data_IF_014537334082
#
_entry.id   IF_014537334082
#
_cell.length_a   1.000
_cell.length_b   1.000
_cell.length_c   1.000
_cell.angle_alpha   90.00
_cell.angle_beta   90.00
_cell.angle_gamma   90.00
#
_symmetry.space_group_name_H-M   'P 1'
#
loop_
_entity.id
_entity.type
_entity.pdbx_description
1 polymer ?
#
# COMPACT_ATOMS: atom_id res chain seq x y z
N UNK A 1 6.67 2.89 -16.05
CA UNK A 1 6.15 3.69 -15.89
C UNK A 1 7.75 4.42 -15.22
N UNK A 2 8.86 3.58 -14.58
CA UNK A 2 10.04 3.90 -14.36
C UNK A 2 10.19 4.27 -13.02
N UNK A 3 9.10 4.33 -11.85
CA UNK A 3 8.66 4.77 -10.46
C UNK A 3 9.88 4.05 -10.00
N UNK A 4 10.27 4.19 -8.80
CA UNK A 4 11.01 4.10 -8.26
C UNK A 4 11.03 3.97 -6.71
N UNK A 5 10.95 2.85 -5.76
CA UNK A 5 10.40 2.83 -4.47
C UNK A 5 11.32 2.33 -3.46
N UNK A 6 11.56 3.40 -2.46
CA UNK A 6 12.91 3.10 -1.46
C UNK A 6 11.81 2.76 -0.12
N UNK A 7 12.34 1.20 0.97
CA UNK A 7 12.04 1.03 1.49
C UNK A 7 12.92 0.56 2.80
N UNK A 8 13.01 1.01 4.10
CA UNK A 8 13.55 0.91 4.89
C UNK A 8 12.98 0.38 6.34
N UNK A 9 13.48 -0.65 6.82
CA UNK A 9 12.83 -1.84 8.10
C UNK A 9 13.72 -1.77 8.80
N UNK A 10 13.66 -1.49 9.97
CA UNK A 10 14.03 -2.07 11.13
C UNK A 10 13.45 -2.33 12.72
N UNK A 11 14.04 -3.43 13.41
CA UNK A 11 13.12 -3.86 14.49
C UNK A 11 14.45 -3.23 15.38
N UNK A 12 15.28 -2.57 15.38
CA UNK A 12 16.23 -1.90 16.56
C UNK A 12 16.69 -0.92 16.54
N UNK A 13 15.47 0.04 16.59
CA UNK A 13 16.00 1.26 16.47
C UNK A 13 15.41 2.28 17.96
N UNK A 14 15.44 3.51 18.37
CA UNK A 14 14.62 3.98 19.68
C UNK A 14 13.11 4.71 18.85
N UNK A 15 13.44 5.38 17.65
CA UNK A 15 12.38 6.23 17.33
C UNK A 15 13.08 6.54 15.82
N UNK A 16 11.54 6.81 15.31
CA UNK A 16 12.10 7.37 14.03
C UNK A 16 10.92 9.11 13.67
N UNK A 17 11.29 9.19 12.73
CA UNK A 17 10.63 10.55 12.30
C UNK A 17 10.61 10.32 10.78
N UNK A 18 10.97 9.74 10.22
CA UNK A 18 10.81 8.86 8.65
C UNK A 18 9.76 9.00 8.77
N UNK A 19 9.50 9.55 7.06
CA UNK A 19 7.48 9.65 6.65
C UNK A 19 7.82 7.70 6.61
N UNK A 20 6.05 8.03 6.82
CA UNK A 20 5.49 6.40 7.15
C UNK A 20 5.22 5.94 6.04
N UNK A 21 4.76 6.49 4.89
CA UNK A 21 5.10 6.49 3.50
C UNK A 21 4.98 7.79 2.63
N UNK A 22 5.43 7.90 2.02
CA UNK A 22 5.22 9.40 0.99
C UNK A 22 5.91 8.54 -0.46
N UNK A 23 4.59 9.58 -1.21
CA UNK A 23 4.64 9.30 -3.07
C UNK A 23 4.88 10.73 -3.45
N UNK A 24 5.73 10.63 -4.47
CA UNK A 24 6.33 11.75 -4.89
C UNK A 24 5.81 11.54 -6.60
N UNK A 25 4.83 12.58 -7.10
CA UNK A 25 3.84 12.93 -8.42
C UNK A 25 4.91 13.73 -9.00
N UNK A 26 5.02 14.15 -10.33
CA UNK A 26 4.84 15.40 -10.90
C UNK A 26 4.38 16.61 -10.91
N UNK A 27 3.05 16.16 -10.33
CA UNK A 27 2.21 17.40 -9.54
C UNK A 27 2.58 18.07 -8.05
N UNK A 28 3.12 17.04 -6.99
CA UNK A 28 2.82 17.17 -5.93
C UNK A 28 2.96 16.06 -5.17
N UNK A 29 3.67 16.20 -3.83
CA UNK A 29 3.38 14.63 -2.86
C UNK A 29 2.62 14.48 -2.29
N UNK A 30 2.21 13.35 -1.55
CA UNK A 30 1.28 12.76 -0.61
C UNK A 30 2.12 11.99 0.88
N UNK A 31 1.78 12.44 1.87
CA UNK A 31 2.63 11.79 2.84
C UNK A 31 0.90 11.26 3.54
N UNK A 32 1.54 9.48 3.96
CA UNK A 32 0.10 9.22 4.99
C UNK A 32 0.60 8.47 6.23
N UNK A 33 -0.72 8.42 7.10
CA UNK A 33 0.17 7.94 8.52
C UNK A 33 0.70 6.56 8.97
N UNK A 34 1.06 6.09 9.78
CA UNK A 34 1.45 4.80 9.93
C UNK A 34 -0.01 3.52 9.87
N UNK A 35 0.39 2.67 8.48
CA UNK A 35 -0.43 2.11 8.33
C UNK A 35 -0.88 0.90 9.32
N UNK A 36 -0.38 0.93 10.36
CA UNK A 36 -0.75 0.28 11.18
C UNK A 36 -1.93 0.54 12.22
N UNK A 37 -1.81 1.78 12.18
CA UNK A 37 -3.41 2.54 12.85
C UNK A 37 -4.55 2.51 11.74
N UNK A 38 -4.59 2.33 10.92
CA UNK A 38 -5.48 2.51 9.99
C UNK A 38 -5.91 3.70 9.88
N UNK A 39 -5.77 5.25 10.37
CA UNK A 39 -6.35 5.98 10.99
C UNK A 39 -5.21 7.21 11.14
N UNK A 40 -5.60 8.45 11.24
CA UNK A 40 -4.67 9.26 10.73
C UNK A 40 -4.68 10.44 9.57
N UNK A 41 -3.89 11.54 9.60
CA UNK A 41 -3.92 12.93 8.12
C UNK A 41 -3.37 11.83 7.35
N UNK A 42 -3.91 12.16 5.85
CA UNK A 42 -3.57 11.92 4.86
C UNK A 42 -3.14 13.95 4.13
N UNK A 43 -1.75 14.11 4.42
CA UNK A 43 -1.27 15.40 3.34
C UNK A 43 -0.80 15.43 2.63
N UNK A 44 -1.35 16.88 1.65
CA UNK A 44 -0.53 16.80 0.25
C UNK A 44 0.24 18.08 0.37
N UNK A 45 1.10 17.96 -0.40
CA UNK A 45 1.50 19.20 -1.35
C UNK A 45 1.73 19.70 -2.65
N UNK A 46 1.29 20.68 -3.12
CA UNK A 46 0.99 20.39 -4.79
C UNK A 46 1.55 22.08 -5.26
N UNK A 47 2.90 21.50 -6.34
CA UNK A 47 3.54 22.04 -6.77
C UNK A 47 4.74 22.55 -5.80
N UNK A 48 5.63 23.40 -6.50
CA UNK A 48 6.84 23.82 -5.26
C UNK A 48 7.30 24.81 -3.72
N UNK A 49 5.47 24.85 -3.40
CA UNK A 49 5.13 25.96 -2.02
C UNK A 49 5.49 24.92 -1.12
N UNK A 50 6.05 25.27 0.09
CA UNK A 50 6.57 24.26 1.43
C UNK A 50 4.95 24.47 1.91
N UNK A 51 3.88 23.55 1.67
CA UNK A 51 2.81 24.07 1.82
C UNK A 51 1.54 22.74 1.93
N UNK A 52 2.09 21.85 2.92
CA UNK A 52 1.83 20.60 3.51
C UNK A 52 0.06 21.08 3.95
N UNK A 53 -0.87 20.70 3.17
CA UNK A 53 -2.59 20.38 3.82
C UNK A 53 -2.61 19.28 4.10
N UNK A 54 -3.53 18.94 5.11
CA UNK A 54 -4.06 17.96 5.14
C UNK A 54 -5.24 17.97 4.67
N UNK A 55 -5.82 16.69 4.38
CA UNK A 55 -6.66 16.34 3.16
C UNK A 55 -7.93 16.02 4.13
N UNK A 56 -9.44 15.70 3.46
CA UNK A 56 -10.28 15.29 4.08
C UNK A 56 -10.48 13.45 3.59
N UNK A 57 -10.30 12.53 4.31
CA UNK A 57 -10.38 11.27 3.95
C UNK A 57 -11.90 10.83 3.54
N UNK A 58 -11.62 10.48 2.48
CA UNK A 58 -13.15 10.18 1.60
C UNK A 58 -13.44 8.39 1.79
N UNK A 59 -12.69 7.61 2.15
CA UNK A 59 -13.15 6.26 2.16
C UNK A 59 -13.09 5.71 3.63
N UNK A 60 -13.44 4.55 4.14
CA UNK A 60 -13.92 4.04 5.36
C UNK A 60 -12.74 3.77 5.86
N UNK A 61 -12.63 3.94 7.16
CA UNK A 61 -11.80 3.40 8.48
C UNK A 61 -11.21 1.79 7.95
N UNK A 62 -9.99 1.60 7.54
CA UNK A 62 -9.08 0.24 7.55
C UNK A 62 -9.14 -0.54 8.69
N UNK A 63 -9.07 -1.63 8.45
CA UNK A 63 -9.46 -2.84 9.86
C UNK A 63 -8.60 -3.74 9.23
N UNK A 64 -8.07 -4.55 10.24
CA UNK A 64 -7.74 -6.52 10.16
C UNK A 64 -8.68 -7.02 9.30
N UNK A 65 -8.46 -7.76 9.05
CA UNK A 65 -9.70 -8.86 8.29
C UNK A 65 -10.85 -8.39 7.14
N UNK A 66 -10.25 -7.48 6.76
CA UNK A 66 -10.97 -6.93 5.63
C UNK A 66 -11.01 -7.46 4.39
N UNK A 67 -9.44 -7.85 3.98
CA UNK A 67 -9.07 -8.93 2.69
C UNK A 67 -9.93 -10.59 3.16
N UNK A 68 -10.19 -11.05 4.33
CA UNK A 68 -10.80 -12.63 4.34
C UNK A 68 -12.92 -11.58 4.36
N UNK A 69 -13.02 -10.60 4.08
CA UNK A 69 -14.21 -10.22 4.09
C UNK A 69 -14.51 -9.38 2.73
N UNK A 70 -13.60 -9.44 2.06
CA UNK A 70 -13.96 -8.88 0.45
C UNK A 70 -13.46 -10.41 -0.16
N UNK A 71 -13.11 -11.32 0.08
CA UNK A 71 -12.96 -12.41 -0.37
C UNK A 71 -13.72 -13.59 0.20
N UNK A 72 -14.87 -13.56 1.19
CA UNK A 72 -16.35 -13.69 1.37
C UNK A 72 -17.53 -13.39 0.25
N UNK A 73 -17.35 -11.77 0.33
CA UNK A 73 -18.48 -11.33 -0.59
C UNK A 73 -17.81 -11.29 -2.04
N UNK A 74 -16.70 -11.79 -2.08
CA UNK A 74 -16.12 -12.34 -3.62
C UNK A 74 -16.72 -13.18 -4.38
N UNK A 75 -16.74 -14.21 -3.82
CA UNK A 75 -17.46 -16.12 -3.22
C UNK A 75 -18.40 -15.66 -3.37
N UNK A 76 -19.41 -14.58 -2.76
CA UNK A 76 -21.06 -14.56 -3.28
C UNK A 76 -21.29 -14.64 -4.73
N UNK A 77 -20.58 -13.09 -4.75
CA UNK A 77 -20.91 -12.17 -6.02
C UNK A 77 -20.00 -12.96 -7.65
N UNK A 78 -19.59 -14.25 -7.14
CA UNK A 78 -18.80 -14.78 -8.22
C UNK A 78 -17.70 -13.11 -8.97
N UNK A 79 -17.35 -12.99 -7.95
CA UNK A 79 -16.29 -11.81 -8.62
C UNK A 79 -14.75 -12.41 -8.08
N UNK A 80 -13.18 -12.26 -8.73
CA UNK A 80 -12.56 -12.22 -8.12
C UNK A 80 -12.15 -11.28 -7.04
N UNK A 81 -11.52 -11.90 -5.73
CA UNK A 81 -11.14 -11.19 -4.53
C UNK A 81 -9.71 -10.04 -4.86
N UNK A 82 -10.21 -9.20 -4.08
CA UNK A 82 -8.89 -8.15 -4.33
C UNK A 82 -7.63 -8.38 -4.12
N UNK A 83 -7.38 -9.39 -2.96
CA UNK A 83 -6.33 -9.96 -2.35
C UNK A 83 -6.43 -11.51 -2.98
N UNK A 84 -6.25 -11.64 -4.51
CA UNK A 84 -6.23 -12.87 -4.28
C UNK A 84 -4.80 -13.83 -4.57
N UNK A 85 -4.84 -14.96 -4.88
CA UNK A 85 -3.27 -15.72 -4.53
C UNK A 85 -2.32 -15.00 -6.04
N UNK A 86 -2.27 -14.63 -6.98
CA UNK A 86 -1.20 -13.94 -7.65
C UNK A 86 -1.38 -12.91 -6.97
N UNK A 87 -1.64 -11.82 -6.32
CA UNK A 87 -1.15 -10.68 -5.21
C UNK A 87 -0.65 -11.34 -4.46
N UNK A 88 -0.76 -12.21 -3.86
CA UNK A 88 0.00 -12.78 -2.60
C UNK A 88 1.09 -13.32 -3.26
N UNK A 89 1.46 -14.14 -4.48
CA UNK A 89 3.00 -15.10 -4.63
C UNK A 89 3.18 -13.69 -4.97
N UNK A 90 2.92 -12.55 -6.02
CA UNK A 90 3.57 -11.79 -6.17
C UNK A 90 4.69 -11.21 -5.24
N UNK A 91 3.75 -10.61 -4.20
CA UNK A 91 4.44 -10.15 -2.63
C UNK A 91 5.45 -10.63 -2.04
N UNK A 92 5.23 -12.76 -2.07
CA UNK A 92 5.96 -13.35 -2.17
C UNK A 92 7.23 -13.16 -2.45
N UNK A 93 7.00 -13.17 -3.69
CA UNK A 93 8.39 -13.30 -4.88
C UNK A 93 9.17 -12.35 -4.22
N UNK A 94 8.34 -11.06 -4.30
CA UNK A 94 9.60 -9.86 -3.98
C UNK A 94 10.07 -9.60 -2.88
N UNK A 95 9.71 -10.18 -1.67
CA UNK A 95 10.10 -10.19 -0.56
C UNK A 95 11.48 -11.42 -0.51
N UNK A 96 11.27 -12.71 -1.31
CA UNK A 96 12.61 -13.50 -1.12
C UNK A 96 13.45 -12.68 -2.23
N UNK A 97 13.13 -12.01 -3.09
CA UNK A 97 14.04 -11.19 -4.08
C UNK A 97 14.93 -10.10 -3.08
N UNK A 98 14.11 -9.83 -2.37
CA UNK A 98 14.92 -8.72 -1.62
C UNK A 98 16.57 -9.37 -0.63
N UNK A 99 15.88 -11.05 0.12
CA UNK A 99 16.87 -11.27 0.35
C UNK A 99 18.12 -12.21 -0.27
N UNK A 100 17.46 -12.59 -1.58
CA UNK A 100 18.02 -12.96 -2.56
C UNK A 100 19.25 -12.32 -3.12
N UNK A 101 18.78 -11.07 -3.47
CA UNK A 101 19.71 -9.64 -3.69
C UNK A 101 20.61 -9.34 -2.88
N UNK A 102 20.06 -8.86 -1.94
CA UNK A 102 21.49 -8.98 -0.23
C UNK A 102 22.35 -10.38 -0.31
N UNK A 103 21.77 -11.83 -0.79
CA UNK A 103 22.83 -12.68 -0.69
C UNK A 103 23.50 -12.49 -1.51
N UNK A 104 23.21 -12.57 -2.85
CA UNK A 104 24.21 -12.18 -4.10
C UNK A 104 24.80 -11.04 -4.69
N UNK A 105 24.70 -10.02 -3.61
CA UNK A 105 25.12 -9.03 -3.75
C UNK A 105 24.90 -8.31 -5.42
N UNK A 106 23.96 -8.73 -5.90
CA UNK A 106 23.50 -8.27 -7.03
C UNK A 106 22.16 -7.75 -7.30
N UNK A 107 21.37 -7.57 -7.88
CA UNK A 107 19.91 -6.86 -8.44
C UNK A 107 19.70 -7.88 -9.16
N UNK A 108 18.14 -8.85 -8.30
CA UNK A 108 17.21 -9.71 -8.73
C UNK A 108 15.84 -8.70 -9.73
N UNK A 109 15.89 -9.76 -10.75
CA UNK A 109 14.19 -9.09 -11.63
C UNK A 109 13.26 -9.81 -11.15
N UNK A 110 12.54 -8.98 -10.91
CA UNK A 110 11.10 -10.20 -10.41
C UNK A 110 10.41 -10.40 -11.77
N UNK A 111 9.97 -12.07 -11.50
CA UNK A 111 9.54 -12.32 -12.97
C UNK A 111 7.95 -12.71 -12.68
N UNK A 112 7.27 -13.23 -11.07
CA UNK A 112 6.35 -12.96 -10.97
C UNK A 112 5.11 -11.68 -11.27
N UNK A 113 3.95 -11.74 -12.11
CA UNK A 113 2.84 -10.83 -12.15
C UNK A 113 2.02 -10.99 -11.27
N UNK A 114 1.39 -9.70 -11.09
CA UNK A 114 -0.30 -9.71 -10.54
C UNK A 114 -1.21 -8.71 -11.09
N UNK A 115 -2.02 -8.72 -10.66
CA UNK A 115 -3.13 -7.76 -11.36
C UNK A 115 -3.41 -6.67 -10.24
N UNK A 116 -3.49 -5.47 -10.99
CA UNK A 116 -3.69 -4.72 -10.11
C UNK A 116 -5.42 -4.43 -9.71
N UNK A 117 -5.36 -4.53 -8.23
CA UNK A 117 -6.93 -4.95 -7.55
C UNK A 117 -7.53 -3.47 -7.71
N UNK A 118 -9.09 -3.56 -8.11
CA UNK A 118 -9.84 -2.25 -8.15
C UNK A 118 -9.83 -1.73 -6.62
N UNK A 119 -9.92 -0.24 -6.76
CA UNK A 119 -9.68 0.91 -5.39
C UNK A 119 -11.03 0.35 -4.55
N UNK A 120 -10.70 0.70 -3.28
CA UNK A 120 -12.23 0.85 -2.76
C UNK A 120 -12.96 2.19 -3.13
N UNK A 121 -14.30 2.28 -3.17
CA UNK A 121 -15.26 3.32 -3.35
C UNK A 121 -15.00 4.18 -1.76
N UNK A 122 -14.96 5.43 -2.03
CA UNK A 122 -15.66 6.52 -1.10
C UNK A 122 -17.03 5.81 -0.50
N UNK A 123 -18.22 5.38 -1.19
CA UNK A 123 -19.50 5.39 -0.98
C UNK A 123 -19.59 3.95 0.41
N UNK A 124 -18.51 3.10 0.34
CA UNK A 124 -18.67 1.90 0.90
C UNK A 124 -18.67 1.96 2.28
N UNK A 125 -19.07 0.96 2.80
CA UNK A 125 -19.41 0.98 4.22
C UNK A 125 -17.96 0.08 4.58
N UNK A 126 -17.69 0.07 6.24
CA UNK A 126 -16.47 -0.76 6.64
C UNK A 126 -16.92 -2.25 6.77
N UNK A 127 -16.33 -3.38 6.27
CA UNK A 127 -17.04 -5.14 6.08
C UNK A 127 -18.04 -5.11 4.99
N UNK A 128 -18.62 -3.77 4.37
CA UNK A 128 -19.57 -3.95 3.21
C UNK A 128 -18.69 -4.24 2.01
N UNK A 129 -18.43 -4.91 0.63
CA UNK A 129 -17.65 -4.73 -0.06
C UNK A 129 -18.21 -5.56 -1.03
N UNK A 130 -20.38 -5.46 -1.16
CA UNK A 130 -21.11 -5.22 -2.44
C UNK A 130 -21.50 -3.40 -3.08
#
# INVERSE_FOLDING_TARGET
NGAIGTIITSFDIWGSQLPRIEIYGTEGSISVPDPNTFEGPVSIQIGYEDNWKPIDLTHPIGGRGLGVADMVAAVKDSRRPRADISLAYHVLDVMEAIHESSNQENHISIESLCRQPPPIKPEWVEGDFT
#
